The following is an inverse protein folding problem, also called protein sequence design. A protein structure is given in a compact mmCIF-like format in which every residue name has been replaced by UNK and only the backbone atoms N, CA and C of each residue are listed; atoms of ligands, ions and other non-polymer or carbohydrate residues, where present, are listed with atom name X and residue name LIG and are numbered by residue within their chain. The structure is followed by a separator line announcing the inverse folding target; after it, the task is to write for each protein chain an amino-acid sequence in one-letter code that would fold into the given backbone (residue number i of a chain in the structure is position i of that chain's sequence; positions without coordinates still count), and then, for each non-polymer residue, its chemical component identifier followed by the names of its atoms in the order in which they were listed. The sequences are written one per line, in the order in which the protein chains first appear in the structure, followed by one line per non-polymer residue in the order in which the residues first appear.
data_IF_541809051972
#
_entry.id   IF_541809051972
#
_cell.length_a   1.000
_cell.length_b   1.000
_cell.length_c   1.000
_cell.angle_alpha   90.00
_cell.angle_beta   90.00
_cell.angle_gamma   90.00
#
_symmetry.space_group_name_H-M   'P 1'
#
loop_
_entity.id
_entity.type
_entity.pdbx_description
1 polymer ?
#
# COMPACT_ATOMS: atom_id res chain seq x y z
N UNK A 1 3.85 -23.97 32.15
CA UNK A 1 4.49 -21.97 32.52
C UNK A 1 3.92 -21.76 31.31
N UNK A 2 3.72 -20.36 31.74
CA UNK A 2 2.42 -19.66 31.00
C UNK A 2 3.50 -18.42 30.53
N UNK A 3 3.82 -18.42 29.12
CA UNK A 3 4.22 -17.17 28.92
C UNK A 3 3.08 -16.31 27.77
N UNK A 4 3.11 -14.91 28.16
CA UNK A 4 2.20 -13.96 27.80
C UNK A 4 1.85 -14.06 26.02
N UNK A 5 0.04 -13.75 26.06
CA UNK A 5 -0.37 -13.34 24.84
C UNK A 5 0.05 -11.96 24.33
N UNK A 6 0.89 -11.65 24.93
CA UNK A 6 0.86 -10.12 25.18
C UNK A 6 1.42 -8.82 24.09
N UNK A 7 2.41 -9.79 22.59
CA UNK A 7 3.02 -8.75 21.89
C UNK A 7 2.07 -8.87 20.35
N UNK A 8 1.25 -9.98 19.65
CA UNK A 8 -0.42 -9.89 18.99
C UNK A 8 -1.36 -8.45 19.42
N UNK A 9 -1.00 -8.14 20.94
CA UNK A 9 -1.91 -6.75 21.36
C UNK A 9 -1.15 -5.51 21.29
N UNK A 10 0.44 -5.59 21.26
CA UNK A 10 0.91 -4.40 20.78
C UNK A 10 0.74 -3.59 19.07
N UNK A 11 0.95 -4.34 18.49
CA UNK A 11 0.38 -4.45 17.23
C UNK A 11 -1.05 -3.81 17.15
N UNK A 12 -2.18 -4.48 17.67
CA UNK A 12 -3.49 -3.89 17.63
C UNK A 12 -3.74 -2.95 18.63
N UNK A 13 -2.81 -2.65 19.49
CA UNK A 13 -3.38 -1.57 20.70
C UNK A 13 -3.41 -0.24 20.25
N UNK A 14 -2.69 0.32 19.31
CA UNK A 14 -2.94 1.87 18.59
C UNK A 14 -4.02 1.89 18.00
N UNK A 15 -4.91 1.27 17.68
CA UNK A 15 -6.01 1.26 17.14
C UNK A 15 -7.34 0.23 17.85
N UNK A 16 -7.30 -0.18 19.09
CA UNK A 16 -8.37 -0.82 19.79
C UNK A 16 -9.42 -0.03 20.01
N UNK A 17 -10.56 0.18 20.07
CA UNK A 17 -11.63 0.48 21.04
C UNK A 17 -13.05 1.08 19.75
N UNK A 18 -13.61 -0.13 19.18
CA UNK A 18 -15.42 0.04 19.02
C UNK A 18 -16.27 -1.27 18.86
N UNK A 19 -15.93 -1.74 19.56
CA UNK A 19 -17.42 -3.07 18.99
C UNK A 19 -18.55 -2.68 18.90
N UNK A 20 -19.15 -3.18 17.82
CA UNK A 20 -20.51 -3.62 17.85
C UNK A 20 -21.33 -2.55 16.91
N UNK A 21 -21.66 -2.90 16.06
CA UNK A 21 -23.27 -2.44 15.34
C UNK A 21 -23.29 -2.97 13.91
N UNK A 22 -23.32 -4.04 13.15
CA UNK A 22 -23.87 -3.97 12.08
C UNK A 22 -24.00 -5.65 11.35
N UNK A 23 -25.27 -5.99 11.87
CA UNK A 23 -25.84 -6.71 10.90
C UNK A 23 -27.39 -7.00 11.51
N UNK A 24 -27.85 -5.96 10.26
CA UNK A 24 -28.94 -5.87 9.21
C UNK A 24 -29.25 -4.90 8.64
N UNK A 25 -29.11 -5.16 7.09
CA UNK A 25 -29.12 -4.43 6.44
C UNK A 25 -28.83 -4.60 4.56
N UNK A 26 -28.57 -5.72 4.12
CA UNK A 26 -27.70 -6.43 3.57
C UNK A 26 -29.01 -6.15 1.98
N UNK A 27 -29.96 -5.98 2.22
CA UNK A 27 -30.98 -6.06 1.03
C UNK A 27 -31.66 -4.60 0.51
N UNK A 28 -31.18 -3.63 1.34
CA UNK A 28 -31.90 -2.10 0.81
C UNK A 28 -30.70 -1.65 0.15
N UNK A 29 -29.28 -1.72 -0.30
CA UNK A 29 -28.33 -1.20 -1.00
C UNK A 29 -28.55 -1.54 -2.19
N UNK A 30 -28.75 -2.48 -2.68
CA UNK A 30 -29.03 -3.11 -4.54
C UNK A 30 -30.23 -2.23 -4.99
N UNK A 31 -30.61 -1.35 -4.55
CA UNK A 31 -31.93 -0.93 -5.49
C UNK A 31 -32.02 0.53 -5.62
N UNK A 32 -30.51 1.30 -5.14
CA UNK A 32 -30.30 2.75 -5.58
C UNK A 32 -29.64 3.12 -6.37
N UNK A 33 -28.87 2.42 -7.21
CA UNK A 33 -27.99 2.10 -8.38
C UNK A 33 -28.20 2.93 -9.97
N UNK A 34 -29.79 3.09 -10.23
CA UNK A 34 -30.15 3.25 -11.88
C UNK A 34 -30.75 4.88 -11.26
N UNK A 35 -30.46 5.89 -11.12
CA UNK A 35 -30.90 7.37 -11.15
C UNK A 35 -29.36 8.30 -12.13
N UNK A 36 -30.05 8.68 -13.45
CA UNK A 36 -28.93 9.66 -14.37
C UNK A 36 -28.12 10.21 -13.26
N UNK A 37 -27.04 10.23 -12.77
CA UNK A 37 -26.08 11.05 -12.31
C UNK A 37 -26.23 12.41 -12.72
N UNK A 38 -26.98 13.65 -12.70
CA UNK A 38 -26.36 14.81 -13.10
C UNK A 38 -24.96 14.82 -12.69
N UNK A 39 -24.45 15.40 -13.80
CA UNK A 39 -22.92 15.50 -13.40
C UNK A 39 -22.68 16.94 -13.15
N UNK A 40 -22.57 16.49 -11.48
CA UNK A 40 -22.09 17.35 -10.62
C UNK A 40 -20.77 17.92 -10.70
N UNK A 41 -20.49 19.39 -10.57
CA UNK A 41 -18.69 19.50 -11.03
C UNK A 41 -18.60 19.04 -9.98
N UNK A 42 -17.53 18.21 -10.69
CA UNK A 42 -16.38 17.46 -10.25
C UNK A 42 -15.58 18.23 -8.75
N UNK A 43 -15.25 18.10 -7.72
CA UNK A 43 -14.77 18.42 -6.78
C UNK A 43 -13.18 18.22 -7.29
N UNK A 44 -12.33 18.46 -6.54
CA UNK A 44 -11.08 18.55 -6.73
C UNK A 44 -10.76 18.45 -5.63
N UNK A 45 -9.71 17.79 -4.56
CA UNK A 45 -8.83 17.94 -3.78
C UNK A 45 -7.65 19.27 -3.68
N UNK A 46 -7.46 20.04 -2.41
CA UNK A 46 -6.61 21.43 -3.05
C UNK A 46 -5.15 20.67 -3.55
N UNK A 47 -4.63 21.30 -4.40
CA UNK A 47 -3.05 20.63 -4.77
C UNK A 47 -2.51 20.34 -3.38
N UNK A 48 -1.42 19.11 -3.43
CA UNK A 48 -0.60 18.98 -2.16
C UNK A 48 1.09 18.52 -2.61
N UNK A 49 1.13 19.32 -4.23
CA UNK A 49 2.36 18.63 -4.86
C UNK A 49 3.00 17.15 -5.42
N UNK A 50 1.99 16.66 -5.72
CA UNK A 50 1.89 15.42 -5.90
C UNK A 50 1.87 15.18 -7.18
N UNK A 51 2.99 14.29 -7.94
CA UNK A 51 2.29 14.01 -9.50
C UNK A 51 1.46 13.02 -9.80
N UNK A 52 1.30 12.27 -8.26
CA UNK A 52 0.39 11.26 -8.64
C UNK A 52 -1.19 12.06 -9.14
N UNK A 53 -1.53 12.18 -7.61
CA UNK A 53 -2.38 12.95 -7.52
C UNK A 53 -3.30 14.36 -8.80
N UNK A 54 -2.46 14.78 -9.08
CA UNK A 54 -1.90 15.67 -10.78
C UNK A 54 -2.20 14.95 -12.00
N UNK A 55 -1.90 13.47 -11.71
CA UNK A 55 -2.10 12.43 -13.24
C UNK A 55 -3.68 12.41 -12.87
N UNK A 56 -4.58 12.08 -12.01
CA UNK A 56 -5.77 11.47 -12.28
C UNK A 56 -7.19 12.12 -13.31
N UNK A 57 -6.97 13.79 -13.58
CA UNK A 57 -8.20 14.43 -13.88
C UNK A 57 -8.44 13.41 -15.38
N UNK A 58 -7.90 13.07 -16.31
CA UNK A 58 -8.50 11.87 -17.31
C UNK A 58 -9.14 11.03 -16.89
N UNK A 59 -8.84 10.21 -16.02
CA UNK A 59 -9.63 9.23 -15.26
C UNK A 59 -10.91 9.50 -14.57
N UNK A 60 -10.83 10.75 -13.64
CA UNK A 60 -11.62 10.77 -12.62
C UNK A 60 -12.78 11.64 -13.33
N UNK A 61 -12.49 12.23 -14.48
CA UNK A 61 -13.46 12.98 -15.70
C UNK A 61 -14.41 11.81 -16.24
N UNK A 62 -13.23 10.79 -16.65
CA UNK A 62 -13.50 10.10 -17.85
C UNK A 62 -14.29 8.60 -17.09
N UNK A 63 -14.42 8.18 -16.32
CA UNK A 63 -14.12 7.04 -15.87
C UNK A 63 -16.06 6.77 -15.57
N UNK A 64 -16.07 5.26 -15.91
CA UNK A 64 -17.30 4.67 -16.49
C UNK A 64 -17.63 3.36 -15.90
N UNK A 65 -16.87 2.99 -15.32
CA UNK A 65 -17.08 1.35 -14.26
C UNK A 65 -16.89 2.26 -12.85
N UNK A 66 -16.19 3.23 -12.64
CA UNK A 66 -15.82 3.40 -11.00
C UNK A 66 -16.42 4.91 -10.88
N UNK A 67 -17.38 4.93 -9.78
CA UNK A 67 -17.66 6.44 -9.62
C UNK A 67 -17.39 6.84 -7.50
N UNK A 68 -16.94 8.20 -7.28
CA UNK A 68 -16.78 8.66 -6.03
C UNK A 68 -18.18 9.46 -5.69
N UNK A 69 -18.72 8.99 -4.63
CA UNK A 69 -20.27 9.72 -4.36
C UNK A 69 -19.71 10.98 -3.06
N UNK A 70 -19.56 12.14 -3.74
CA UNK A 70 -19.03 13.21 -2.91
C UNK A 70 -20.23 13.36 -1.48
N UNK A 71 -21.41 13.24 -1.48
CA UNK A 71 -22.24 13.29 -0.61
C UNK A 71 -21.78 12.29 0.45
N UNK A 72 -21.70 11.28 0.21
CA UNK A 72 -21.19 10.38 1.14
C UNK A 72 -20.40 9.95 1.43
N UNK A 73 -18.98 11.06 1.30
CA UNK A 73 -17.42 10.94 1.63
C UNK A 73 -17.84 12.26 2.71
N UNK A 74 -18.62 13.19 2.27
CA UNK A 74 -18.91 14.37 3.17
C UNK A 74 -19.58 13.26 4.49
N UNK A 75 -20.42 12.49 4.30
CA UNK A 75 -21.06 11.76 5.22
C UNK A 75 -19.45 11.09 6.52
N UNK A 76 -19.26 10.69 5.80
CA UNK A 76 -18.28 9.71 6.25
C UNK A 76 -17.22 10.96 7.01
N UNK A 77 -16.81 11.58 6.02
CA UNK A 77 -16.19 12.60 6.56
C UNK A 77 -16.42 13.54 7.87
N UNK A 78 -17.89 13.25 8.57
CA UNK A 78 -18.61 14.26 9.36
C UNK A 78 -18.29 12.97 10.65
N UNK A 79 -18.06 11.79 10.71
CA UNK A 79 -18.47 11.08 11.62
C UNK A 79 -16.06 10.64 11.59
N UNK A 80 -15.71 10.24 10.75
CA UNK A 80 -15.03 10.17 11.33
C UNK A 80 -13.35 11.46 11.28
N UNK A 81 -13.91 12.26 11.17
CA UNK A 81 -13.19 13.41 11.94
C UNK A 81 -12.43 13.58 13.49
N UNK A 82 -13.78 12.45 14.28
CA UNK A 82 -13.78 12.13 15.66
C UNK A 82 -12.83 11.12 16.74
N UNK A 83 -12.50 10.51 15.43
CA UNK A 83 -11.58 9.53 15.34
C UNK A 83 -10.45 9.65 15.79
N UNK A 84 -9.49 9.26 16.55
CA UNK A 84 -7.94 9.05 16.44
C UNK A 84 -7.37 8.44 15.68
N UNK A 85 -6.84 9.64 14.68
CA UNK A 85 -6.06 9.34 13.77
C UNK A 85 -4.69 10.09 13.92
N UNK A 86 -4.02 8.57 14.83
CA UNK A 86 -2.58 9.26 15.03
C UNK A 86 -1.46 9.00 14.07
N UNK A 87 -0.48 9.88 13.96
CA UNK A 87 0.86 9.07 13.22
C UNK A 87 1.30 8.09 13.46
N UNK A 88 1.80 7.22 12.83
CA UNK A 88 1.51 5.77 12.97
C UNK A 88 3.35 5.30 13.12
N UNK A 89 3.70 4.86 14.42
CA UNK A 89 4.62 4.08 14.59
C UNK A 89 4.65 2.74 14.30
N UNK A 90 5.74 2.11 13.07
CA UNK A 90 5.91 1.15 12.85
C UNK A 90 7.41 0.48 13.44
N UNK A 91 7.60 -0.37 14.07
CA UNK A 91 8.33 -1.50 14.58
C UNK A 91 8.45 -2.56 13.86
N UNK A 92 9.41 -3.00 12.84
CA UNK A 92 10.07 -4.26 12.44
C UNK A 92 9.73 -5.12 13.11
N UNK A 93 9.23 -6.36 12.62
CA UNK A 93 8.51 -7.62 13.30
C UNK A 93 10.08 -8.33 13.99
N UNK A 94 10.33 -9.02 14.90
CA UNK A 94 11.76 -9.86 14.83
C UNK A 94 12.73 -9.16 15.66
N UNK A 95 12.24 -7.65 15.72
CA UNK A 95 13.42 -6.85 16.40
C UNK A 95 14.78 -6.65 15.14
N UNK A 96 14.12 -6.39 14.31
CA UNK A 96 15.12 -6.42 12.64
C UNK A 96 15.67 -4.75 12.79
N UNK A 97 16.60 -4.39 12.80
CA UNK A 97 16.69 -2.93 12.79
C UNK A 97 17.10 -1.96 13.81
N UNK A 98 16.59 -2.86 15.40
CA UNK A 98 16.36 -1.62 16.74
C UNK A 98 17.48 -0.71 16.81
N UNK A 99 18.34 -1.28 16.71
CA UNK A 99 19.84 -0.28 16.71
C UNK A 99 20.62 0.32 15.81
N UNK A 100 19.80 0.16 14.06
CA UNK A 100 20.89 -0.01 13.26
C UNK A 100 19.83 0.75 12.18
N UNK A 101 19.50 1.67 11.78
CA UNK A 101 18.84 2.28 11.12
C UNK A 101 18.88 1.92 9.36
N UNK A 102 20.35 2.09 9.37
CA UNK A 102 20.66 1.44 7.67
C UNK A 102 20.31 0.08 7.52
N UNK A 103 19.96 -0.84 8.28
CA UNK A 103 19.78 -1.91 8.56
C UNK A 103 18.19 -2.25 8.12
N UNK A 104 17.48 -1.39 9.21
CA UNK A 104 16.07 -0.87 8.72
C UNK A 104 15.57 -0.38 7.18
N UNK A 105 16.48 0.68 6.74
CA UNK A 105 16.36 1.25 5.17
C UNK A 105 16.52 -0.11 4.52
N UNK A 106 17.78 -1.08 4.73
CA UNK A 106 17.66 -2.10 3.61
C UNK A 106 16.65 -2.56 3.99
N UNK A 107 16.02 -3.53 5.04
CA UNK A 107 15.54 -4.24 5.32
C UNK A 107 14.05 -3.81 4.54
N UNK A 108 13.21 -2.32 4.87
CA UNK A 108 12.12 -2.17 4.17
C UNK A 108 11.92 -1.72 2.93
N UNK A 109 13.04 -1.72 2.38
CA UNK A 109 13.47 -1.40 1.10
C UNK A 109 13.28 -2.92 -0.20
N UNK A 110 14.08 -3.51 0.88
CA UNK A 110 14.07 -4.85 -0.09
C UNK A 110 12.87 -5.77 -0.39
N UNK A 111 12.03 -5.76 1.04
CA UNK A 111 11.11 -6.32 1.22
C UNK A 111 10.16 -5.80 0.41
N UNK A 112 10.13 -4.25 0.54
CA UNK A 112 9.36 -3.52 -0.56
C UNK A 112 9.26 -3.70 -1.97
N UNK A 113 10.55 -3.71 -2.31
CA UNK A 113 10.74 -4.56 -4.00
C UNK A 113 9.84 -5.52 -4.47
N UNK A 114 9.38 -6.31 -3.67
CA UNK A 114 9.06 -7.85 -3.93
C UNK A 114 7.25 -8.01 -3.39
N UNK A 115 7.50 -6.67 -2.54
CA UNK A 115 5.61 -6.61 -1.53
C UNK A 115 4.39 -6.55 -2.80
N UNK A 116 4.27 -8.03 -3.05
CA UNK A 116 2.96 -8.49 -4.12
C UNK A 116 2.83 -9.65 -3.98
N UNK A 117 1.49 -9.61 -4.64
CA UNK A 117 0.80 -11.00 -4.64
C UNK A 117 1.00 -12.32 -3.53
N UNK A 118 0.52 -12.25 -2.01
CA UNK A 118 0.81 -13.16 -0.85
C UNK A 118 -0.55 -14.33 -0.97
N UNK A 119 -1.21 -14.35 -2.04
CA UNK A 119 -2.43 -15.46 -2.16
C UNK A 119 -2.60 -16.09 -3.67
N UNK A 120 -2.30 -17.72 -3.68
CA UNK A 120 -2.21 -17.91 -4.97
C UNK A 120 -3.78 -17.63 -5.30
N UNK A 121 -3.75 -17.56 -6.68
CA UNK A 121 -4.56 -17.35 -7.75
C UNK A 121 -5.58 -18.07 -8.34
N UNK A 122 -5.17 -19.35 -8.58
CA UNK A 122 -6.01 -20.33 -8.44
C UNK A 122 -6.47 -21.16 -6.88
N UNK A 123 -5.92 -20.85 -6.22
CA UNK A 123 -6.07 -21.99 -4.99
C UNK A 123 -6.92 -20.93 -3.83
N UNK A 124 -6.51 -19.75 -4.05
CA UNK A 124 -6.68 -18.64 -3.33
C UNK A 124 -6.33 -19.00 -1.31
N UNK A 125 -5.40 -20.01 -1.44
CA UNK A 125 -4.40 -20.01 -0.59
C UNK A 125 -3.76 -19.32 -0.18
N UNK A 126 -3.28 -18.18 1.29
CA UNK A 126 -2.25 -17.59 1.33
C UNK A 126 -1.35 -17.97 1.59
N UNK A 127 -0.34 -17.59 1.64
CA UNK A 127 1.29 -17.92 2.14
C UNK A 127 1.55 -17.82 3.25
N UNK A 128 1.88 -18.58 4.24
CA UNK A 128 2.17 -18.33 5.21
C UNK A 128 3.18 -19.50 5.90
N UNK A 129 4.06 -18.79 6.71
CA UNK A 129 5.38 -19.41 7.39
C UNK A 129 4.98 -20.00 9.01
N UNK A 130 5.66 -20.44 9.89
CA UNK A 130 5.97 -20.81 11.05
C UNK A 130 7.38 -20.30 11.16
N UNK A 131 7.73 -19.39 12.33
CA UNK A 131 9.18 -18.49 12.30
C UNK A 131 8.89 -18.30 13.99
N UNK A 132 10.16 -18.37 14.48
CA UNK A 132 10.13 -17.72 15.86
C UNK A 132 9.02 -17.87 17.05
N UNK A 133 8.07 -19.12 16.70
CA UNK A 133 7.46 -19.96 17.51
C UNK A 133 5.81 -18.82 17.15
N UNK A 134 5.85 -18.15 16.56
CA UNK A 134 4.98 -17.56 15.72
C UNK A 134 4.10 -17.88 14.63
N UNK A 135 2.78 -17.88 13.78
CA UNK A 135 2.54 -17.82 12.98
C UNK A 135 2.26 -16.73 12.22
N UNK A 136 2.99 -16.43 11.08
CA UNK A 136 2.84 -15.54 9.99
C UNK A 136 2.27 -15.49 8.56
N UNK A 137 1.69 -14.87 8.17
CA UNK A 137 0.81 -14.63 7.20
C UNK A 137 0.43 -13.45 6.03
N UNK A 138 0.53 -14.06 4.78
CA UNK A 138 0.77 -12.36 3.90
C UNK A 138 1.88 -11.86 4.07
N UNK A 139 2.06 -10.24 3.98
CA UNK A 139 3.49 -9.53 3.90
C UNK A 139 4.05 -9.93 5.35
N UNK A 140 3.38 -10.13 6.36
CA UNK A 140 4.22 -10.89 7.53
C UNK A 140 4.53 -11.60 7.46
N UNK A 141 4.27 -12.82 6.25
CA UNK A 141 5.12 -14.24 6.26
C UNK A 141 6.09 -13.48 5.49
N UNK A 142 6.22 -12.91 4.89
CA UNK A 142 7.47 -12.20 3.82
C UNK A 142 8.74 -11.82 4.87
N UNK A 143 7.97 -10.79 5.89
CA UNK A 143 8.94 -10.27 6.43
C UNK A 143 9.70 -11.33 7.85
N UNK A 144 8.78 -12.35 7.86
CA UNK A 144 9.46 -13.86 8.92
C UNK A 144 10.57 -14.41 7.91
N UNK A 145 10.38 -14.11 6.35
CA UNK A 145 10.98 -15.12 5.47
C UNK A 145 12.37 -14.69 5.29
N UNK A 146 12.12 -13.35 5.43
CA UNK A 146 13.51 -12.49 5.36
C UNK A 146 14.28 -12.29 6.98
N UNK A 147 13.78 -12.27 8.30
CA UNK A 147 14.49 -12.34 8.93
C UNK A 147 14.85 -13.77 9.18
N UNK A 148 14.55 -14.84 8.90
CA UNK A 148 14.95 -16.05 8.82
C UNK A 148 15.69 -16.29 8.17
N UNK A 149 15.80 -15.88 6.70
CA UNK A 149 17.61 -15.89 5.78
C UNK A 149 18.67 -15.02 6.63
N UNK A 150 17.85 -13.73 7.00
CA UNK A 150 19.34 -13.09 7.95
C UNK A 150 20.02 -13.97 8.83
N UNK A 151 18.85 -14.15 9.93
CA UNK A 151 19.61 -15.28 11.16
C UNK A 151 20.34 -16.64 10.82
N UNK A 152 19.79 -16.93 9.48
CA UNK A 152 20.60 -18.57 8.78
C UNK A 152 22.25 -17.34 8.18
N UNK A 153 22.48 -16.14 8.09
CA UNK A 153 23.40 -15.58 7.65
C UNK A 153 23.22 -15.66 6.40
N UNK A 154 22.43 -15.71 5.25
CA UNK A 154 22.24 -15.31 4.05
C UNK A 154 22.03 -13.72 3.56
N UNK A 155 23.32 -13.18 2.81
CA UNK A 155 23.06 -11.72 2.82
C UNK A 155 22.11 -11.32 2.09
N UNK A 156 20.51 -11.49 2.32
CA UNK A 156 19.83 -10.67 1.49
C UNK A 156 19.38 -9.01 1.39
N UNK A 157 19.95 -8.35 2.57
CA UNK A 157 20.21 -7.10 2.48
C UNK A 157 20.99 -5.85 1.37
N UNK A 158 21.90 -7.02 1.02
CA UNK A 158 23.08 -7.10 0.04
C UNK A 158 22.66 -6.91 -1.37
N UNK A 159 22.98 -6.08 -2.33
CA UNK A 159 22.45 -5.76 -4.06
C UNK A 159 23.26 -6.79 -4.78
N UNK A 160 24.50 -7.02 -4.15
CA UNK A 160 25.66 -8.22 -4.53
C UNK A 160 25.28 -9.28 -4.65
N UNK A 161 24.19 -9.52 -3.62
CA UNK A 161 23.73 -10.95 -3.21
C UNK A 161 22.62 -11.29 -4.26
N UNK A 162 21.78 -10.12 -4.37
CA UNK A 162 20.37 -9.99 -5.11
C UNK A 162 20.63 -10.11 -6.07
N UNK A 163 21.22 -9.46 -6.87
CA UNK A 163 21.68 -9.45 -8.24
C UNK A 163 22.14 -10.81 -9.04
N UNK A 164 22.40 -11.70 -8.27
CA UNK A 164 23.33 -13.04 -8.84
C UNK A 164 21.85 -13.96 -7.57
N UNK A 165 20.82 -14.00 -7.17
CA UNK A 165 19.91 -14.95 -7.00
C UNK A 165 19.33 -16.13 -7.90
N UNK A 166 19.51 -17.12 -7.30
CA UNK A 166 19.02 -18.26 -8.30
C UNK A 166 17.74 -18.94 -7.54
N UNK A 167 16.75 -19.18 -8.76
CA UNK A 167 15.52 -20.11 -8.16
C UNK A 167 15.61 -20.86 -6.87
N UNK A 168 16.80 -21.94 -7.06
CA UNK A 168 16.47 -22.55 -5.76
C UNK A 168 16.85 -21.58 -4.32
N UNK A 169 17.84 -20.76 -4.30
CA UNK A 169 17.95 -20.05 -3.22
C UNK A 169 16.42 -18.80 -2.96
N UNK A 170 15.94 -18.69 -3.99
CA UNK A 170 14.53 -17.87 -3.86
C UNK A 170 13.48 -19.12 -3.09
N UNK A 171 13.34 -20.20 -3.49
CA UNK A 171 12.56 -21.57 -2.90
C UNK A 171 12.83 -21.55 -1.10
N UNK A 172 14.69 -21.51 -0.96
CA UNK A 172 15.08 -21.90 -0.09
C UNK A 172 14.60 -20.19 1.36
N UNK A 173 14.88 -18.85 0.72
CA UNK A 173 14.34 -17.81 1.68
C UNK A 173 12.99 -18.05 1.60
N UNK A 174 11.85 -18.15 0.91
CA UNK A 174 10.45 -18.68 0.87
C UNK A 174 9.82 -19.73 0.91
N UNK A 175 10.72 -20.70 1.82
CA UNK A 175 10.08 -21.73 2.21
C UNK A 175 8.86 -21.63 3.17
N UNK A 176 7.60 -22.43 2.54
CA UNK A 176 6.30 -21.65 3.33
C UNK A 176 5.72 -22.83 2.92
N UNK A 177 4.34 -22.72 3.59
CA UNK A 177 2.85 -23.58 3.24
C UNK A 177 3.01 -24.12 1.49
N UNK A 178 2.88 -22.62 0.84
CA UNK A 178 3.02 -23.41 -0.77
C UNK A 178 4.21 -22.21 -1.09
N UNK A 179 4.57 -22.22 -2.29
CA UNK A 179 5.87 -21.89 -3.33
C UNK A 179 4.78 -19.85 -3.14
N UNK A 180 5.78 -18.73 -3.06
CA UNK A 180 5.15 -17.84 -2.20
C UNK A 180 4.35 -17.69 -4.09
N UNK A 181 3.66 -16.56 -4.25
CA UNK A 181 3.11 -16.52 -5.87
C UNK A 181 4.06 -15.38 -6.28
N UNK A 182 4.36 -15.83 -7.26
CA UNK A 182 4.81 -15.01 -8.44
C UNK A 182 6.41 -15.04 -8.28
N UNK A 183 6.94 -16.27 -7.41
CA UNK A 183 7.99 -16.31 -7.29
C UNK A 183 9.38 -15.73 -8.20
N UNK A 184 9.14 -16.33 -9.37
CA UNK A 184 10.19 -16.19 -10.58
C UNK A 184 9.88 -14.56 -11.06
N UNK A 185 9.35 -13.81 -10.70
CA UNK A 185 8.54 -12.44 -11.08
C UNK A 185 9.37 -11.88 -9.82
N UNK A 186 9.39 -12.30 -8.60
CA UNK A 186 10.06 -11.54 -7.01
C UNK A 186 11.70 -11.70 -7.43
N UNK A 187 11.98 -12.54 -8.18
CA UNK A 187 13.22 -13.30 -7.94
C UNK A 187 13.96 -12.06 -9.24
N UNK A 188 13.35 -12.05 -9.95
CA UNK A 188 13.97 -10.79 -11.00
C UNK A 188 13.62 -9.57 -10.88
N UNK A 189 12.89 -9.21 -10.38
CA UNK A 189 12.99 -7.55 -8.90
C UNK A 189 14.02 -7.70 -8.25
N UNK A 190 14.22 -8.53 -7.62
CA UNK A 190 15.22 -8.28 -6.92
C UNK A 190 16.87 -8.06 -7.59
N UNK A 191 16.80 -9.21 -8.62
CA UNK A 191 18.20 -9.21 -9.50
C UNK A 191 18.15 -7.85 -9.71
N UNK A 192 17.23 -7.14 -10.73
CA UNK A 192 17.09 -5.87 -11.03
C UNK A 192 17.44 -4.88 -10.03
N UNK A 193 16.79 -4.77 -9.25
CA UNK A 193 17.24 -3.91 -8.23
C UNK A 193 18.83 -4.24 -7.68
N UNK A 194 18.99 -4.98 -6.87
CA UNK A 194 20.25 -5.79 -6.60
C UNK A 194 21.46 -5.23 -7.57
N UNK A 195 20.92 -5.13 -9.28
CA UNK A 195 22.44 -4.74 -9.71
C UNK A 195 22.67 -3.27 -9.66
N UNK A 196 20.98 -2.82 -9.78
CA UNK A 196 21.44 -1.33 -9.67
C UNK A 196 22.39 -0.84 -8.34
N UNK A 197 21.73 -1.60 -7.21
CA UNK A 197 22.40 -1.20 -5.86
C UNK A 197 24.20 -1.35 -5.94
N UNK A 198 24.45 -2.73 -6.63
CA UNK A 198 25.75 -2.67 -5.82
C UNK A 198 26.90 -1.98 -7.16
N UNK A 199 26.11 -1.81 -8.64
CA UNK A 199 26.61 -1.00 -9.46
C UNK A 199 26.42 0.45 -9.01
N UNK A 200 25.63 1.05 -8.16
CA UNK A 200 26.06 2.76 -7.49
C UNK A 200 25.91 2.72 -5.95
N UNK A 201 25.18 1.83 -5.54
CA UNK A 201 24.80 2.25 -3.95
C UNK A 201 25.92 1.53 -3.16
N UNK A 202 27.00 1.07 -3.47
CA UNK A 202 27.44 0.05 -2.41
C UNK A 202 27.07 -1.21 -1.75
N UNK A 203 25.68 -1.76 -2.69
CA UNK A 203 25.02 -2.70 -2.37
C UNK A 203 23.56 -2.77 -1.14
N UNK A 204 23.70 -1.20 -0.63
CA UNK A 204 22.85 -0.73 -0.33
C UNK A 204 21.55 0.09 -0.42
N UNK A 205 20.34 0.16 -0.15
CA UNK A 205 19.39 1.08 -0.50
C UNK A 205 19.82 2.44 0.79
N UNK A 206 20.03 1.71 1.88
CA UNK A 206 20.45 3.15 2.78
C UNK A 206 21.14 4.32 2.12
N UNK A 207 22.37 3.41 1.24
CA UNK A 207 23.42 4.44 0.63
C UNK A 207 22.42 5.35 -0.84
N UNK A 208 21.43 4.95 -1.30
CA UNK A 208 20.61 5.25 -2.20
C UNK A 208 19.75 6.26 -1.76
N UNK A 209 19.03 6.01 0.10
CA UNK A 209 18.16 7.32 0.43
C UNK A 209 18.87 8.50 0.47
N UNK A 210 19.99 8.03 1.47
CA UNK A 210 21.30 8.85 1.90
C UNK A 210 21.35 9.68 0.60
N UNK A 211 21.57 9.77 -0.70
CA UNK A 211 21.76 10.10 -2.06
C UNK A 211 20.99 11.36 -2.43
N UNK A 212 19.38 10.63 -2.10
CA UNK A 212 18.19 11.61 -2.04
C UNK A 212 18.59 12.80 -1.67
N UNK A 213 17.80 13.75 -1.94
CA UNK A 213 17.15 15.31 -1.21
C UNK A 213 16.24 14.21 -0.65
N UNK A 214 15.73 14.90 0.88
CA UNK A 214 15.15 14.68 1.61
C UNK A 214 13.65 14.84 1.52
N UNK A 215 13.10 14.95 0.31
CA UNK A 215 11.59 14.69 -0.03
C UNK A 215 11.61 13.98 -0.76
N UNK A 216 10.06 13.70 -1.29
CA UNK A 216 8.76 12.70 -1.75
C UNK A 216 9.72 13.27 -3.43
N UNK A 217 9.53 14.81 -3.61
CA UNK A 217 9.60 15.06 -4.89
C UNK A 217 10.26 16.28 -4.93
N UNK A 218 11.42 16.76 -5.61
CA UNK A 218 12.31 17.34 -5.69
C UNK A 218 13.20 17.73 -7.31
N UNK A 219 12.01 17.62 -8.41
CA UNK A 219 12.72 18.36 -9.49
C UNK A 219 13.97 17.24 -10.10
N UNK A 220 13.43 15.65 -9.65
CA UNK A 220 14.36 14.53 -10.27
C UNK A 220 15.46 14.42 -9.22
N UNK A 221 15.28 15.05 -7.98
CA UNK A 221 16.03 14.62 -6.77
C UNK A 221 15.96 13.81 -5.44
N UNK A 222 14.20 13.65 -5.48
CA UNK A 222 13.11 13.19 -4.90
C UNK A 222 13.61 12.27 -4.61
N UNK A 223 13.40 11.44 -3.29
CA UNK A 223 13.18 9.97 -3.14
C UNK A 223 12.17 9.43 -4.05
N UNK A 224 10.72 9.41 -4.08
CA UNK A 224 10.10 9.15 -5.31
C UNK A 224 10.47 9.36 -6.91
N UNK A 225 10.69 10.81 -6.97
CA UNK A 225 11.24 10.82 -8.49
C UNK A 225 12.61 9.86 -8.61
N UNK A 226 13.60 9.69 -7.92
CA UNK A 226 14.59 8.65 -8.18
C UNK A 226 14.60 7.40 -8.03
N UNK A 227 13.20 7.03 -7.22
CA UNK A 227 12.91 5.58 -7.15
C UNK A 227 12.26 4.96 -8.53
N UNK A 228 11.39 5.76 -8.98
CA UNK A 228 10.76 5.36 -10.43
C UNK A 228 11.84 5.49 -12.19
N UNK A 229 12.75 6.28 -11.89
CA UNK A 229 13.57 6.30 -12.56
C UNK A 229 14.85 5.25 -12.19
N UNK A 230 15.05 4.95 -11.26
CA UNK A 230 16.40 4.11 -11.14
C UNK A 230 15.85 2.72 -11.22
N UNK A 231 15.23 2.42 -10.10
CA UNK A 231 14.76 1.34 -10.05
C UNK A 231 13.20 0.81 -11.17
N UNK A 232 13.41 0.07 -12.25
CA UNK A 232 12.10 -0.02 -12.84
C UNK A 232 10.85 -0.65 -12.47
N UNK A 233 11.14 -1.08 -11.26
CA UNK A 233 9.94 -1.98 -10.16
C UNK A 233 8.62 -0.80 -9.90
N UNK A 234 9.43 0.43 -9.50
CA UNK A 234 8.72 1.62 -8.86
C UNK A 234 8.04 2.57 -10.00
N UNK A 235 8.23 2.12 -10.94
CA UNK A 235 7.40 2.95 -11.76
C UNK A 235 5.80 2.18 -12.41
N UNK A 236 5.28 2.44 -11.23
CA UNK A 236 3.48 2.36 -11.56
C UNK A 236 3.15 3.26 -12.28
N UNK A 237 2.73 3.19 -13.02
CA UNK A 237 2.13 4.23 -14.23
C UNK A 237 1.75 3.07 -15.64
N UNK A 238 -0.04 3.57 -15.86
CA UNK A 238 -0.74 2.86 -16.98
C UNK A 238 -0.86 4.27 -17.62
N UNK A 239 -1.79 3.98 -18.83
CA UNK A 239 -2.11 4.52 -19.92
C UNK A 239 -3.73 4.77 -19.74
N UNK A 240 -4.34 5.48 -19.11
CA UNK A 240 -5.60 6.23 -19.84
C UNK A 240 -6.20 6.85 -20.87
N UNK A 241 -6.61 6.11 -21.99
CA UNK A 241 -7.11 7.15 -22.94
C UNK A 241 -5.73 8.45 -23.50
N UNK A 242 -4.77 7.69 -23.57
CA UNK A 242 -3.35 8.35 -24.11
C UNK A 242 -2.65 8.70 -22.91
N UNK A 243 -3.44 9.29 -21.63
CA UNK A 243 -2.85 9.95 -20.63
C UNK A 243 -2.08 8.81 -19.75
N UNK A 244 -0.92 9.26 -19.53
CA UNK A 244 0.22 9.10 -18.52
C UNK A 244 -0.72 8.93 -16.88
N UNK A 245 -1.04 8.14 -16.34
CA UNK A 245 -1.83 8.32 -14.63
C UNK A 245 -0.61 7.25 -13.83
N UNK A 246 0.01 8.41 -13.22
CA UNK A 246 0.97 7.69 -12.03
C UNK A 246 0.07 7.42 -11.05
N UNK A 247 0.43 5.46 -10.45
CA UNK A 247 -0.28 5.31 -9.27
C UNK A 247 1.23 5.12 -7.96
N UNK A 248 1.91 5.25 -8.23
CA UNK A 248 3.02 4.88 -7.42
C UNK A 248 3.10 4.48 -6.12
N UNK A 249 2.35 3.38 -6.23
CA UNK A 249 2.03 2.68 -5.07
C UNK A 249 3.05 2.45 -3.92
N UNK A 250 4.20 1.62 -4.32
CA UNK A 250 5.22 0.98 -3.97
C UNK A 250 6.56 2.18 -3.22
N UNK A 251 6.90 2.69 -3.83
CA UNK A 251 8.06 3.88 -3.63
C UNK A 251 7.41 4.69 -2.61
N UNK A 252 5.87 5.10 -2.64
CA UNK A 252 5.20 5.88 -1.30
C UNK A 252 5.26 4.91 -0.16
N UNK A 253 4.74 3.80 -0.18
CA UNK A 253 4.75 3.07 0.72
C UNK A 253 6.03 2.48 1.54
N UNK A 254 7.00 2.22 1.04
CA UNK A 254 8.26 1.78 1.43
C UNK A 254 8.84 3.46 2.29
N UNK A 255 8.86 4.24 1.32
CA UNK A 255 9.12 5.70 2.23
C UNK A 255 8.31 5.94 3.43
N UNK A 256 7.05 5.83 3.59
CA UNK A 256 6.04 5.63 4.62
C UNK A 256 6.48 4.49 5.85
N UNK A 257 6.82 3.56 6.10
CA UNK A 257 7.37 2.68 6.30
C UNK A 257 8.65 3.29 7.16
N UNK A 258 9.64 3.06 6.39
CA UNK A 258 10.59 4.63 7.06
C UNK A 258 10.45 5.73 7.38
N UNK A 259 9.27 6.22 7.37
CA UNK A 259 9.03 7.70 8.22
C UNK A 259 8.67 7.03 9.51
N UNK A 260 7.41 5.92 9.24
CA UNK A 260 6.99 5.90 10.56
C UNK A 260 7.73 4.90 11.65
N UNK A 261 8.81 3.97 11.28
CA UNK A 261 10.10 3.36 11.78
C UNK A 261 10.88 4.63 12.63
N UNK A 262 11.31 5.34 11.53
CA UNK A 262 12.72 6.40 12.18
C UNK A 262 12.70 7.86 12.41
N UNK A 263 11.00 8.26 11.99
CA UNK A 263 11.17 9.71 12.24
C UNK A 263 10.98 10.33 13.60
N UNK A 264 10.18 9.45 14.70
CA UNK A 264 10.76 9.88 16.28
C UNK A 264 12.02 10.02 16.07
N UNK A 265 12.71 8.62 16.21
CA UNK A 265 14.62 9.21 16.52
C UNK A 265 15.35 10.09 15.46
N UNK A 266 14.74 10.43 14.87
CA UNK A 266 15.15 11.40 13.78
C UNK A 266 16.31 11.45 12.92
N UNK A 267 16.17 9.64 12.59
CA UNK A 267 16.85 9.26 11.91
C UNK A 267 16.82 8.82 10.38
N UNK A 268 15.48 9.74 10.03
CA UNK A 268 14.55 9.40 8.73
C UNK A 268 13.89 10.76 8.48
N UNK A 269 13.57 11.58 7.87
CA UNK A 269 12.68 12.50 7.72
C UNK A 269 12.37 12.75 6.62
N UNK A 270 10.92 13.17 5.98
CA UNK A 270 10.73 13.58 4.37
C UNK A 270 9.79 14.81 4.81
N UNK A 271 10.54 16.03 4.34
CA UNK A 271 9.96 17.26 4.07
C UNK A 271 8.97 17.47 3.80
N UNK A 272 7.99 16.91 2.32
CA UNK A 272 7.18 17.06 2.03
C UNK A 272 5.90 16.02 2.46
N UNK A 273 6.43 15.45 3.51
CA UNK A 273 5.13 14.28 3.88
C UNK A 273 3.88 14.06 3.55
N UNK A 274 3.01 15.59 3.22
CA UNK A 274 2.11 15.84 2.88
C UNK A 274 1.77 15.55 1.58
N UNK A 275 2.48 15.92 0.58
CA UNK A 275 2.48 15.46 -0.90
C UNK A 275 2.25 13.70 -0.88
N UNK A 276 2.35 13.25 -0.26
CA UNK A 276 2.28 11.31 -0.06
C UNK A 276 0.81 11.19 -0.52
N UNK A 277 0.35 10.32 -1.41
CA UNK A 277 -0.86 9.74 -1.46
C UNK A 277 -1.27 8.88 -0.78
N UNK A 278 -2.47 8.35 -1.07
CA UNK A 278 -2.92 6.80 -0.62
C UNK A 278 -2.01 5.96 -1.25
N UNK A 279 -2.52 4.69 -1.05
CA UNK A 279 -1.31 3.67 -1.46
C UNK A 279 -2.49 2.60 -2.51
N UNK A 280 -3.00 2.86 -3.52
CA UNK A 280 -3.81 2.12 -4.39
C UNK A 280 -3.70 0.63 -4.38
N UNK A 281 -3.99 -0.18 -3.11
CA UNK A 281 -3.61 -2.01 -3.13
C UNK A 281 -5.09 -2.33 -3.65
N UNK A 282 -5.48 -3.50 -3.53
CA UNK A 282 -6.80 -3.89 -3.17
C UNK A 282 -7.83 -3.91 -2.15
N UNK A 283 -7.05 -3.55 -1.15
CA UNK A 283 -8.18 -3.29 0.37
C UNK A 283 -8.48 -1.81 0.43
N UNK A 284 -8.34 -0.89 0.50
CA UNK A 284 -8.31 0.37 0.42
C UNK A 284 -9.68 0.38 -0.36
N UNK A 285 -9.64 0.24 -1.70
CA UNK A 285 -10.97 0.02 -2.53
C UNK A 285 -12.33 -0.36 -1.97
N UNK A 286 -11.79 -1.92 -1.17
CA UNK A 286 -13.14 -2.36 -0.76
C UNK A 286 -13.41 -1.40 0.77
N UNK A 287 -12.88 -0.93 1.75
CA UNK A 287 -13.29 -0.36 2.54
C UNK A 287 -13.80 0.87 1.95
N UNK A 288 -13.74 1.74 0.85
CA UNK A 288 -14.22 2.88 0.49
C UNK A 288 -15.76 2.26 -0.33
N UNK A 289 -15.52 1.38 -0.99
CA UNK A 289 -16.93 0.63 -1.26
C UNK A 289 -18.08 0.24 0.00
N UNK A 290 -17.57 -0.33 1.01
CA UNK A 290 -18.51 -0.64 2.10
C UNK A 290 -18.58 0.59 2.57
N UNK A 291 -17.99 1.76 3.13
CA UNK A 291 -18.65 2.67 3.47
C UNK A 291 -19.65 3.70 2.26
N UNK A 292 -19.81 2.94 0.99
CA UNK A 292 -20.30 3.92 0.08
C UNK A 292 -19.81 5.35 -0.80
N UNK A 293 -18.56 5.22 -0.41
CA UNK A 293 -17.73 6.28 -1.05
C UNK A 293 -17.75 6.19 -2.56
N UNK A 294 -17.03 5.14 -2.79
CA UNK A 294 -17.09 4.50 -4.04
C UNK A 294 -18.08 3.46 -4.85
N UNK A 295 -18.37 3.78 -5.60
CA UNK A 295 -19.59 2.87 -6.07
C UNK A 295 -18.85 2.17 -7.93
N UNK A 296 -19.16 0.68 -7.80
CA UNK A 296 -18.79 -0.13 -9.45
C UNK A 296 -19.86 -0.01 -9.91
N UNK A 297 -19.87 0.05 -11.44
CA UNK A 297 -20.58 -0.49 -12.65
C UNK A 297 -21.26 -2.04 -12.33
N UNK A 298 -22.15 -2.27 -12.62
CA UNK A 298 -22.97 -3.60 -12.32
C UNK A 298 -22.40 -4.84 -12.95
N UNK A 299 -21.54 -4.49 -14.01
CA UNK A 299 -20.49 -5.35 -14.39
C UNK A 299 -19.33 -5.38 -13.78
N UNK A 300 -18.77 -4.45 -13.39
CA UNK A 300 -17.60 -4.75 -12.57
C UNK A 300 -17.29 -5.10 -11.28
N UNK A 301 -18.75 -4.73 -11.04
CA UNK A 301 -19.19 -5.72 -9.48
C UNK A 301 -19.30 -7.14 -9.18
N UNK A 302 -20.16 -7.40 -10.66
CA UNK A 302 -20.29 -9.21 -10.96
C UNK A 302 -18.91 -9.70 -10.82
N UNK A 303 -17.91 -8.83 -11.69
CA UNK A 303 -16.49 -9.51 -11.99
C UNK A 303 -15.87 -9.70 -10.97
N UNK A 304 -15.47 -8.92 -9.91
CA UNK A 304 -15.14 -8.97 -8.05
C UNK A 304 -16.04 -10.18 -7.91
N UNK A 305 -17.34 -10.13 -7.82
CA UNK A 305 -18.18 -10.79 -7.11
C UNK A 305 -18.08 -12.41 -7.46
N UNK A 306 -17.70 -12.55 -8.53
CA UNK A 306 -17.47 -13.79 -9.09
C UNK A 306 -15.44 -14.24 -9.08
N UNK A 307 -15.49 -13.34 -8.50
CA UNK A 307 -13.22 -13.45 -8.58
C UNK A 307 -12.96 -13.67 -9.93
N UNK A 308 -13.01 -13.33 -10.92
CA UNK A 308 -12.56 -13.24 -12.41
C UNK A 308 -11.25 -11.89 -11.67
N UNK A 309 -10.33 -12.43 -12.61
CA UNK A 309 -9.33 -11.44 -12.80
C UNK A 309 -9.37 -10.60 -13.73
N UNK A 310 -9.18 -9.14 -13.55
CA UNK A 310 -9.40 -7.76 -13.82
C UNK A 310 -7.53 -7.64 -14.81
N UNK A 311 -7.20 -7.78 -15.89
CA UNK A 311 -6.13 -7.83 -16.40
C UNK A 311 -5.36 -6.08 -15.60
N UNK A 312 -4.33 -6.24 -15.77
CA UNK A 312 -3.42 -4.96 -15.38
C UNK A 312 -3.54 -3.85 -16.34
N UNK A 313 -3.15 -2.85 -16.01
CA UNK A 313 -3.77 -1.56 -16.71
C UNK A 313 -4.77 -1.58 -17.41
N UNK A 314 -6.02 -2.33 -17.47
CA UNK A 314 -7.34 -2.20 -17.78
C UNK A 314 -8.17 -1.10 -17.30
N UNK A 315 -8.81 -0.40 -18.09
CA UNK A 315 -9.59 0.53 -17.52
C UNK A 315 -10.37 -0.03 -16.43
N UNK A 316 -10.64 -0.63 -15.84
CA UNK A 316 -11.50 -0.92 -14.71
C UNK A 316 -10.16 -1.17 -13.73
N UNK A 317 -9.30 -1.36 -14.12
CA UNK A 317 -8.00 -1.61 -12.66
C UNK A 317 -7.77 -0.15 -12.71
N UNK A 318 -7.35 0.60 -13.86
CA UNK A 318 -7.12 1.91 -12.71
C UNK A 318 -7.53 2.80 -13.22
N UNK A 319 -9.06 2.92 -13.27
CA UNK A 319 -10.13 3.45 -12.32
C UNK A 319 -10.65 3.04 -11.00
N UNK A 320 -10.42 1.97 -10.46
CA UNK A 320 -10.08 1.36 -9.23
C UNK A 320 -9.38 2.13 -8.20
N UNK A 321 -8.52 2.24 -8.93
CA UNK A 321 -6.91 2.60 -8.17
C UNK A 321 -6.69 4.29 -8.34
N UNK A 322 -7.02 4.80 -9.52
CA UNK A 322 -7.42 6.33 -9.24
C UNK A 322 -8.21 6.54 -8.07
N UNK A 323 -9.74 6.27 -8.23
CA UNK A 323 -10.78 6.62 -7.53
C UNK A 323 -10.23 6.25 -6.43
N UNK A 324 -9.84 5.52 -5.75
CA UNK A 324 -9.15 5.01 -4.62
C UNK A 324 -8.31 6.17 -3.94
N UNK A 325 -7.38 6.69 -4.67
CA UNK A 325 -6.34 8.22 -4.55
C UNK A 325 -7.55 9.54 -4.61
N UNK A 326 -7.99 9.56 -5.24
CA UNK A 326 -8.76 11.24 -5.22
C UNK A 326 -9.68 10.54 -3.75
N UNK A 327 -10.17 9.75 -3.91
CA UNK A 327 -11.32 9.51 -2.34
C UNK A 327 -10.68 9.62 -1.35
N UNK A 328 -9.85 9.12 -1.40
CA UNK A 328 -9.00 9.22 -0.15
C UNK A 328 -8.36 10.68 0.23
N UNK A 329 -7.85 11.56 -0.79
CA UNK A 329 -7.95 12.67 -0.64
C UNK A 329 -8.99 13.34 -0.19
N UNK A 330 -9.80 13.51 -1.16
CA UNK A 330 -11.13 14.23 -0.72
C UNK A 330 -11.08 14.17 0.65
N UNK A 331 -11.52 12.62 0.82
CA UNK A 331 -11.86 12.26 2.37
C UNK A 331 -10.99 12.80 3.25
N UNK A 332 -9.89 13.17 3.22
CA UNK A 332 -8.96 14.07 4.39
C UNK A 332 -9.04 15.26 4.25
N UNK A 333 -8.88 15.88 2.94
CA UNK A 333 -9.66 17.01 2.89
C UNK A 333 -10.82 17.63 3.78
N UNK A 334 -12.15 16.66 3.74
CA UNK A 334 -13.08 16.98 4.25
C UNK A 334 -12.81 16.96 5.72
N UNK A 335 -12.34 15.79 6.74
CA UNK A 335 -11.97 15.55 7.73
C UNK A 335 -11.27 16.51 8.28
N UNK A 336 -10.20 17.11 7.31
CA UNK A 336 -9.66 18.70 8.11
C UNK A 336 -10.09 19.50 8.37
N UNK A 337 -11.24 19.91 7.50
CA UNK A 337 -12.27 20.66 7.79
C UNK A 337 -13.18 21.31 9.24
N UNK A 338 -13.06 19.77 9.70
CA UNK A 338 -13.84 20.04 10.68
C UNK A 338 -13.16 19.86 11.91
N UNK A 339 -11.44 19.38 11.61
CA UNK A 339 -9.98 19.42 12.35
C UNK A 339 -9.80 20.59 12.88
N UNK A 340 -9.09 20.94 14.05
CA UNK A 340 -8.18 22.03 14.74
C UNK A 340 -6.83 22.16 13.99
N UNK A 341 -6.26 23.36 13.61
CA UNK A 341 -5.43 22.95 13.00
C UNK A 341 -3.81 22.00 13.13
N UNK A 342 -4.05 21.79 14.62
CA UNK A 342 -3.05 21.50 14.61
C UNK A 342 -3.48 19.67 15.15
N UNK A 343 -4.52 19.51 14.95
CA UNK A 343 -4.91 18.43 14.84
C UNK A 343 -5.17 17.75 13.48
N UNK A 344 -4.77 18.29 12.18
CA UNK A 344 -5.43 17.97 10.67
C UNK A 344 -4.24 16.86 10.68
N UNK A 345 -4.52 16.15 9.47
CA UNK A 345 -4.16 14.53 9.15
C UNK A 345 -3.32 14.70 8.01
N UNK A 346 -2.94 13.70 7.54
CA UNK A 346 -2.23 13.83 5.96
C UNK A 346 -2.90 12.17 5.49
N UNK A 347 -2.90 11.91 3.67
CA UNK A 347 -3.79 11.34 3.10
C UNK A 347 -3.59 9.68 4.05
N UNK A 348 -1.73 9.26 4.32
CA UNK A 348 -1.90 7.71 4.59
C UNK A 348 -2.13 7.68 5.96
N UNK A 349 -2.75 8.67 6.86
CA UNK A 349 -3.15 8.24 8.33
C UNK A 349 -4.71 7.66 7.43
N UNK A 350 -5.26 8.34 6.67
CA UNK A 350 -6.87 7.51 6.37
C UNK A 350 -6.42 6.28 5.20
N UNK A 351 -5.66 6.19 4.55
CA UNK A 351 -5.05 4.87 4.23
C UNK A 351 -4.71 4.04 4.96
N UNK A 352 -3.83 4.29 5.89
CA UNK A 352 -3.53 2.93 7.00
C UNK A 352 -5.04 3.04 8.04
N UNK A 353 -5.85 4.12 8.64
CA UNK A 353 -6.75 3.27 9.00
C UNK A 353 -7.54 2.52 8.10
N UNK A 354 -7.82 3.25 6.64
CA UNK A 354 -9.17 1.70 6.30
C UNK A 354 -8.59 0.78 5.70
N UNK A 355 -7.10 0.43 5.68
CA UNK A 355 -6.37 -0.68 5.31
C UNK A 355 -6.63 -1.67 6.51
N UNK A 356 -6.43 -1.05 7.31
CA UNK A 356 -5.90 -1.80 8.84
C UNK A 356 -7.41 -2.07 9.50
N UNK A 357 -8.69 -2.01 9.28
CA UNK A 357 -9.83 -1.64 9.71
C UNK A 357 -10.28 -2.96 7.99
N UNK A 358 -10.13 -2.78 7.16
CA UNK A 358 -10.88 -3.99 6.39
C UNK A 358 -9.94 -4.95 5.58
N UNK A 359 -8.34 -5.13 5.84
CA UNK A 359 -7.83 -5.98 5.50
C UNK A 359 -7.80 -7.60 6.06
N UNK A 360 -8.67 -7.46 6.66
CA UNK A 360 -9.32 -8.72 7.45
C UNK A 360 -10.87 -9.44 7.00
N UNK A 361 -11.53 -8.31 6.47
CA UNK A 361 -13.02 -8.77 5.78
C UNK A 361 -12.48 -9.67 4.40
N UNK A 362 -13.93 -10.57 4.64
CA UNK A 362 -14.11 -11.53 3.70
C UNK A 362 -14.99 -11.24 2.76
N UNK A 363 -14.77 -9.83 2.15
CA UNK A 363 -15.62 -9.06 1.07
C UNK A 363 -14.34 -9.46 0.06
N UNK A 364 -15.09 -9.47 -1.23
CA UNK A 364 -14.17 -9.45 -2.45
C UNK A 364 -13.71 -8.68 -3.13
N UNK A 365 -12.16 -8.43 -3.16
CA UNK A 365 -11.73 -6.93 -4.40
C UNK A 365 -11.24 -7.32 -5.36
N UNK A 366 -10.77 -6.93 -5.92
CA UNK A 366 -10.38 -6.91 -7.37
C UNK A 366 -9.07 -7.66 -7.17
N UNK A 367 -9.62 -8.83 -7.96
CA UNK A 367 -7.87 -9.37 -8.01
C UNK A 367 -7.23 -9.58 -9.72
N UNK A 368 -6.06 -8.77 -9.74
CA UNK A 368 -5.06 -8.12 -10.86
C UNK A 368 -3.69 -8.96 -10.19
N UNK A 369 -3.42 -9.65 -11.40
CA UNK A 369 -1.88 -10.36 -11.57
C UNK A 369 -1.14 -9.63 -11.88
N UNK A 370 -0.22 -8.76 -11.03
CA UNK A 370 0.43 -7.34 -11.48
C UNK A 370 1.70 -7.86 -10.31
N UNK A 371 2.80 -7.29 -10.67
CA UNK A 371 3.92 -6.89 -10.21
C UNK A 371 3.78 -5.24 -9.70
N UNK A 372 2.76 -4.54 -9.46
CA UNK A 372 3.45 -3.12 -8.73
C UNK A 372 2.27 -2.79 -7.62
N UNK A 373 1.39 -4.21 -7.09
CA UNK A 373 0.93 -3.60 -5.76
C UNK A 373 0.48 -5.23 -5.12
#
# INVERSE_FOLDING_TARGET
MHQPRSERRRFLRGFGGFMMLAAAGGESIRQAAATSVSREKLRWPKPIGSPVLDSLPPVIENSRDVHTNVDKLVEVAGWMAYEELPMPEYHLPLGVGQDNPDETIDFIMVADVIDTAFTDFTTHIKFQVDYAGQHWSDSEAEFACLKRAMDQGIPILDGNYLAQLTRPQMEEIFAGNIEIPMLDEKMELWRQAGAVLAAKYNGGFHNFIRSCSPRLYDHGKGMVDRLVVEFPRFNDVSLYDSHEIKLYKLPQLGLWFLYASLHKSGKFQIEDIHSMTAFADYIVPVGLRLMGITAYSPALEKTIDTHQLIPRDSTQEIEIRAHCIYATALLTEEINKLRAPDAQIIIPQIDARIWTHYHTTNWPHHLTRTIMY
#
